data_IF_088587630971
#
_entry.id   IF_088587630971
#
_cell.length_a   1.000
_cell.length_b   1.000
_cell.length_c   1.000
_cell.angle_alpha   90.00
_cell.angle_beta   90.00
_cell.angle_gamma   90.00
#
_symmetry.space_group_name_H-M   'P 1'
#
loop_
_entity.id
_entity.type
_entity.pdbx_description
1 polymer ?
#
# COMPACT_ATOMS: atom_id res chain seq x y z
N UNK A 1 -0.22 11.76 -13.66
CA UNK A 1 0.23 10.74 -12.87
C UNK A 1 -0.02 9.38 -13.38
N UNK A 2 -1.49 9.55 -13.71
CA UNK A 2 -1.89 7.76 -13.81
C UNK A 2 -0.74 7.15 -14.95
N UNK A 3 -0.62 7.73 -16.09
CA UNK A 3 0.44 7.00 -17.18
C UNK A 3 1.28 6.45 -16.73
N UNK A 4 2.01 6.46 -15.64
CA UNK A 4 3.23 5.87 -14.64
C UNK A 4 3.31 4.54 -13.47
N UNK A 5 1.90 5.00 -13.24
CA UNK A 5 1.18 3.55 -12.44
C UNK A 5 1.69 2.21 -12.85
N UNK A 6 1.44 1.24 -14.43
CA UNK A 6 1.64 0.83 -14.35
C UNK A 6 2.97 0.46 -15.12
N UNK A 7 4.26 0.94 -14.72
CA UNK A 7 5.59 1.14 -14.87
C UNK A 7 6.00 1.08 -13.29
N UNK A 8 5.72 1.70 -12.78
CA UNK A 8 5.81 1.48 -11.25
C UNK A 8 5.32 -0.20 -10.62
N UNK A 9 4.54 -0.60 -10.78
CA UNK A 9 3.84 -1.88 -10.28
C UNK A 9 4.77 -2.67 -11.43
N UNK A 10 5.02 -2.54 -12.55
CA UNK A 10 6.20 -3.77 -13.33
C UNK A 10 7.30 -3.69 -13.06
N UNK A 11 7.80 -2.35 -12.21
CA UNK A 11 9.48 -2.24 -12.05
C UNK A 11 9.96 -2.64 -10.88
N UNK A 12 8.28 -2.64 -9.82
CA UNK A 12 8.31 -2.62 -8.35
C UNK A 12 8.38 -4.32 -8.07
N UNK A 13 7.61 -4.85 -8.83
CA UNK A 13 6.99 -6.43 -8.45
C UNK A 13 8.00 -7.24 -9.00
N UNK A 14 8.03 -6.94 -10.53
CA UNK A 14 9.03 -8.25 -11.31
C UNK A 14 10.50 -8.01 -10.65
N UNK A 15 11.16 -6.75 -9.74
CA UNK A 15 12.41 -6.88 -9.27
C UNK A 15 12.25 -7.48 -8.00
N UNK A 16 11.15 -7.36 -7.00
CA UNK A 16 10.85 -8.06 -5.52
C UNK A 16 10.91 -9.84 -6.06
N UNK A 17 10.45 -9.82 -7.44
CA UNK A 17 9.81 -11.38 -7.10
C UNK A 17 11.13 -11.90 -7.18
N UNK A 18 12.31 -11.18 -8.57
CA UNK A 18 13.63 -11.72 -8.87
C UNK A 18 14.53 -11.75 -8.21
N UNK A 19 14.57 -10.95 -6.84
CA UNK A 19 15.58 -10.89 -5.52
C UNK A 19 15.06 -11.69 -4.93
N UNK A 20 13.99 -12.79 -5.03
CA UNK A 20 13.69 -14.04 -3.69
C UNK A 20 14.28 -15.33 -4.06
N UNK A 21 15.81 -15.51 -3.81
CA UNK A 21 16.58 -16.60 -4.00
C UNK A 21 16.07 -18.17 -3.11
N UNK A 22 16.04 -19.40 -3.74
CA UNK A 22 15.95 -20.45 -3.42
C UNK A 22 14.81 -20.69 -2.44
N UNK A 23 15.28 -21.16 -1.11
CA UNK A 23 14.54 -21.76 0.01
C UNK A 23 13.07 -20.75 0.13
N UNK A 24 13.33 -19.40 -0.13
CA UNK A 24 12.62 -18.69 -0.08
C UNK A 24 10.88 -19.40 -1.15
N UNK A 25 11.10 -19.74 -1.75
CA UNK A 25 9.68 -20.01 -2.35
C UNK A 25 8.49 -20.90 -1.40
N UNK A 26 9.00 -21.72 -0.55
CA UNK A 26 8.25 -22.13 0.50
C UNK A 26 7.63 -21.10 1.47
N UNK A 27 8.39 -20.02 1.88
CA UNK A 27 8.06 -19.05 2.98
C UNK A 27 7.41 -18.18 2.17
N UNK A 28 7.75 -18.03 0.72
CA UNK A 28 7.06 -16.65 -0.28
C UNK A 28 5.64 -17.45 0.17
N UNK A 29 5.29 -18.61 -0.84
CA UNK A 29 3.59 -19.14 -0.35
C UNK A 29 3.02 -18.95 0.95
N UNK A 30 3.36 -18.86 1.94
CA UNK A 30 3.17 -18.88 3.01
C UNK A 30 2.79 -17.82 3.46
N UNK A 31 3.50 -16.61 2.90
CA UNK A 31 3.24 -14.91 3.11
C UNK A 31 2.80 -14.89 2.56
N UNK A 32 2.26 -14.79 1.01
CA UNK A 32 1.44 -14.47 0.21
C UNK A 32 0.23 -14.94 0.51
N UNK A 33 0.02 -16.72 0.92
CA UNK A 33 -1.23 -17.23 1.66
C UNK A 33 -2.11 -16.37 2.87
N UNK A 34 -0.94 -16.16 4.17
CA UNK A 34 -1.12 -15.27 4.72
C UNK A 34 -1.71 -13.83 4.43
N UNK A 35 -1.16 -13.27 3.39
CA UNK A 35 -1.49 -11.74 3.14
C UNK A 35 -2.48 -11.47 2.22
N UNK A 36 -3.01 -12.80 1.89
CA UNK A 36 -4.44 -13.07 0.91
C UNK A 36 -5.25 -13.16 2.03
N UNK A 37 -4.96 -13.85 2.89
CA UNK A 37 -6.53 -14.06 3.67
C UNK A 37 -6.28 -13.26 4.78
N UNK A 38 -5.48 -12.45 5.65
CA UNK A 38 -5.51 -11.43 5.86
C UNK A 38 -6.30 -10.19 5.07
N UNK A 39 -6.36 -10.29 3.81
CA UNK A 39 -6.44 -8.83 3.01
C UNK A 39 -8.02 -9.54 2.65
N UNK A 40 -8.98 -10.82 2.76
CA UNK A 40 -10.16 -11.13 2.59
C UNK A 40 -10.45 -11.07 4.22
N UNK A 41 -10.49 -11.22 4.56
CA UNK A 41 -10.63 -11.30 6.49
C UNK A 41 -11.49 -9.95 6.43
N UNK A 42 -10.09 -8.78 6.16
CA UNK A 42 -10.21 -7.21 6.38
C UNK A 42 -11.35 -6.62 5.86
N UNK A 43 -11.64 -7.13 4.25
CA UNK A 43 -12.59 -6.95 3.36
C UNK A 43 -13.61 -7.49 4.27
N UNK A 44 -14.09 -8.51 4.51
CA UNK A 44 -15.21 -9.42 5.31
C UNK A 44 -15.44 -8.11 6.72
N UNK A 45 -14.53 -8.19 7.36
CA UNK A 45 -14.69 -7.25 8.57
C UNK A 45 -15.40 -5.48 8.34
N UNK A 46 -14.54 -5.08 7.06
CA UNK A 46 -14.84 -3.30 6.77
C UNK A 46 -16.66 -3.89 6.55
N UNK A 47 -16.36 -4.86 5.76
CA UNK A 47 -18.21 -5.12 4.53
C UNK A 47 -18.80 -5.02 5.84
N UNK A 48 -18.89 -6.13 7.30
CA UNK A 48 -19.47 -6.06 8.38
C UNK A 48 -19.59 -4.63 8.99
N UNK A 49 -18.88 -4.01 9.19
CA UNK A 49 -18.33 -2.73 9.97
C UNK A 49 -19.55 -0.97 9.15
N UNK A 50 -19.17 -1.96 7.84
CA UNK A 50 -20.32 -0.70 6.85
C UNK A 50 -21.13 -0.62 6.69
N UNK A 51 -21.57 -2.20 6.79
CA UNK A 51 -23.22 -2.52 6.99
C UNK A 51 -23.77 -2.01 8.21
N UNK A 52 -23.20 -2.09 9.33
CA UNK A 52 -23.65 -1.76 10.84
C UNK A 52 -23.61 0.02 11.09
N UNK A 53 -22.36 0.34 10.62
CA UNK A 53 -22.11 1.67 10.93
C UNK A 53 -22.82 2.71 10.09
N UNK A 54 -22.44 1.97 8.82
CA UNK A 54 -23.28 3.73 7.80
C UNK A 54 -24.57 3.93 7.81
N UNK A 55 -25.71 2.82 8.05
CA UNK A 55 -26.45 3.32 8.30
C UNK A 55 -26.71 4.72 9.19
N UNK A 56 -25.64 4.16 10.46
CA UNK A 56 -26.28 5.47 11.61
C UNK A 56 -25.88 6.76 11.66
N UNK A 57 -25.14 6.82 10.14
CA UNK A 57 -24.55 7.87 9.54
C UNK A 57 -25.58 8.97 8.52
N UNK A 58 -26.16 10.05 9.13
CA UNK A 58 -26.54 10.90 8.37
C UNK A 58 -26.33 11.39 7.45
N UNK A 59 -26.08 10.39 6.00
CA UNK A 59 -25.70 10.62 4.83
C UNK A 59 -26.96 11.71 3.56
N UNK A 60 -26.55 13.13 4.38
CA UNK A 60 -27.91 13.83 3.07
C UNK A 60 -27.21 13.60 1.45
N UNK A 61 -27.58 12.97 0.70
CA UNK A 61 -27.46 13.15 -0.57
C UNK A 61 -27.01 14.52 -1.25
N UNK A 62 -25.60 14.28 -0.87
CA UNK A 62 -24.63 15.27 -1.70
C UNK A 62 -24.71 15.71 -2.61
N UNK A 63 -25.17 15.32 -3.96
CA UNK A 63 -25.51 15.60 -4.93
C UNK A 63 -26.21 16.72 -5.70
N UNK A 64 -27.18 17.33 -4.83
CA UNK A 64 -27.90 18.83 -5.40
C UNK A 64 -27.20 19.45 -4.83
N UNK A 65 -27.30 20.38 -5.55
CA UNK A 65 -26.89 21.87 -6.17
C UNK A 65 -25.22 22.10 -6.14
N UNK A 66 -24.65 21.01 -6.64
CA UNK A 66 -22.89 21.18 -6.69
C UNK A 66 -22.69 22.03 -8.34
N UNK A 67 -21.91 22.83 -8.15
CA UNK A 67 -21.44 24.02 -9.59
C UNK A 67 -20.46 23.15 -10.60
N UNK A 68 -21.04 23.16 -11.78
CA UNK A 68 -20.82 22.43 -12.57
C UNK A 68 -18.90 23.14 -12.78
N UNK A 69 -17.92 21.64 -13.35
CA UNK A 69 -16.45 22.74 -13.34
C UNK A 69 -16.81 22.95 -14.82
N UNK A 70 -16.15 24.22 -14.91
CA UNK A 70 -15.88 25.25 -15.98
C UNK A 70 -15.27 24.24 -16.68
N UNK A 71 -15.78 23.99 -18.48
CA UNK A 71 -14.80 22.76 -19.25
C UNK A 71 -13.22 23.48 -19.29
N UNK A 72 -12.31 22.33 -19.51
CA UNK A 72 -11.00 22.27 -19.86
C UNK A 72 -10.28 23.14 -20.66
N UNK A 73 -9.98 24.23 -20.86
CA UNK A 73 -9.41 24.99 -21.79
C UNK A 73 -8.56 24.28 -23.00
N UNK A 74 -8.03 23.05 -22.01
CA UNK A 74 -6.59 22.08 -22.42
C UNK A 74 -6.76 20.67 -21.82
N UNK A 75 -6.92 19.79 -22.83
CA UNK A 75 -6.79 18.24 -21.57
C UNK A 75 -5.94 17.93 -22.71
N UNK A 76 -4.93 17.23 -21.86
CA UNK A 76 -4.00 16.31 -22.64
C UNK A 76 -4.09 15.36 -21.66
N UNK A 77 -4.80 14.30 -22.93
CA UNK A 77 -4.52 12.94 -22.65
C UNK A 77 -3.67 11.43 -22.61
N UNK A 78 -2.80 11.74 -22.06
CA UNK A 78 -1.57 10.76 -22.05
C UNK A 78 -2.20 9.24 -21.42
N UNK A 79 -2.78 8.32 -22.16
CA UNK A 79 -2.73 6.58 -22.31
C UNK A 79 -1.40 6.29 -21.55
N UNK A 80 -1.65 5.42 -20.59
CA UNK A 80 -0.85 4.20 -20.03
C UNK A 80 -0.51 3.92 -21.16
N UNK A 81 0.69 2.89 -21.04
CA UNK A 81 1.31 1.49 -21.94
C UNK A 81 0.75 0.92 -21.86
N UNK A 82 -0.14 0.32 -20.88
CA UNK A 82 -0.63 -1.04 -20.43
C UNK A 82 -1.71 -0.52 -19.11
N UNK A 83 -2.82 -1.39 -19.16
CA UNK A 83 -3.97 -1.42 -18.09
C UNK A 83 -2.78 -2.21 -16.93
N UNK A 84 -3.42 -1.55 -15.79
CA UNK A 84 -2.89 -1.81 -14.25
C UNK A 84 -2.72 -3.18 -14.00
N UNK A 85 -4.11 -4.06 -14.33
CA UNK A 85 -3.73 -5.32 -14.35
C UNK A 85 -2.97 -6.31 -15.28
N UNK A 86 -2.76 -5.78 -16.58
CA UNK A 86 -1.53 -5.97 -17.28
C UNK A 86 -0.58 -6.15 -16.30
N UNK A 87 -0.19 -4.73 -15.94
CA UNK A 87 1.31 -4.91 -15.65
C UNK A 87 1.51 -5.41 -14.78
N UNK A 88 0.57 -5.95 -13.70
CA UNK A 88 0.54 -6.57 -12.90
C UNK A 88 0.95 -8.08 -13.17
N UNK A 89 -0.42 -8.89 -14.06
CA UNK A 89 0.52 -9.91 -14.39
C UNK A 89 1.80 -10.19 -15.17
N UNK A 90 2.38 -9.21 -16.28
CA UNK A 90 3.71 -9.17 -17.11
C UNK A 90 4.53 -9.27 -15.55
N UNK A 91 4.72 -8.22 -15.28
CA UNK A 91 5.54 -7.95 -13.63
C UNK A 91 5.52 -9.41 -13.19
N UNK A 92 4.94 -10.20 -12.96
CA UNK A 92 4.89 -11.80 -12.08
C UNK A 92 5.46 -12.46 -12.79
N UNK A 93 4.96 -12.69 -14.08
CA UNK A 93 5.73 -13.66 -15.46
C UNK A 93 7.21 -13.56 -15.33
N UNK A 94 7.35 -12.29 -15.58
CA UNK A 94 9.08 -11.89 -15.76
C UNK A 94 9.46 -11.80 -14.22
N UNK A 95 8.82 -11.64 -13.19
CA UNK A 95 9.94 -12.00 -11.68
C UNK A 95 9.83 -13.28 -11.76
N UNK A 96 8.83 -14.22 -12.03
CA UNK A 96 9.26 -15.58 -11.64
C UNK A 96 9.78 -16.64 -12.77
N UNK A 97 9.95 -16.03 -14.37
CA UNK A 97 10.51 -16.41 -15.34
C UNK A 97 12.25 -16.52 -14.78
N UNK A 98 12.44 -14.75 -14.23
CA UNK A 98 13.98 -14.63 -13.52
C UNK A 98 14.72 -15.43 -12.45
N UNK A 99 13.20 -15.52 -11.60
CA UNK A 99 13.84 -17.05 -10.62
C UNK A 99 13.80 -18.60 -11.03
N UNK A 100 13.43 -18.82 -12.22
CA UNK A 100 13.35 -19.86 -12.61
C UNK A 100 14.71 -20.07 -13.54
N UNK A 101 15.12 -18.98 -14.15
CA UNK A 101 16.07 -19.22 -15.41
C UNK A 101 17.62 -18.95 -14.48
N UNK A 102 17.57 -18.41 -12.91
CA UNK A 102 18.30 -18.36 -12.22
C UNK A 102 19.39 -17.73 -12.85
N UNK A 103 18.93 -16.54 -13.70
CA UNK A 103 20.01 -15.40 -14.53
C UNK A 103 20.10 -14.00 -13.93
N UNK A 104 21.40 -13.97 -13.19
CA UNK A 104 21.96 -12.77 -12.43
C UNK A 104 21.81 -11.53 -12.98
N UNK A 105 21.75 -11.78 -14.30
CA UNK A 105 22.01 -10.81 -15.71
C UNK A 105 20.72 -10.04 -15.89
N UNK A 106 19.67 -10.76 -15.43
CA UNK A 106 18.06 -10.24 -15.14
C UNK A 106 17.50 -9.79 -14.19
N UNK A 107 18.02 -10.39 -13.14
CA UNK A 107 18.04 -9.84 -11.52
C UNK A 107 18.33 -8.78 -11.46
N UNK A 108 19.78 -8.39 -12.02
CA UNK A 108 20.34 -7.10 -12.14
C UNK A 108 19.67 -6.16 -12.81
N UNK A 109 19.39 -6.20 -14.38
CA UNK A 109 18.28 -5.53 -15.24
C UNK A 109 16.99 -5.18 -14.27
N UNK A 110 16.53 -5.69 -14.04
CA UNK A 110 15.11 -5.48 -13.15
C UNK A 110 15.15 -4.63 -12.04
N UNK A 111 16.58 -4.95 -11.49
CA UNK A 111 16.80 -3.70 -10.18
C UNK A 111 17.36 -2.43 -10.31
N UNK A 112 18.48 -2.14 -11.62
CA UNK A 112 18.15 -0.89 -11.66
C UNK A 112 17.23 -0.24 -12.99
N UNK A 113 16.28 -1.39 -13.45
CA UNK A 113 15.13 -0.63 -13.98
C UNK A 113 14.38 -0.12 -12.90
N UNK A 114 14.26 -0.66 -11.43
CA UNK A 114 13.42 -0.49 -10.50
C UNK A 114 13.92 0.90 -9.60
N UNK A 115 15.10 0.94 -10.24
CA UNK A 115 16.22 1.94 -9.76
C UNK A 115 15.98 3.13 -10.21
N UNK A 116 15.58 3.23 -12.15
CA UNK A 116 15.73 4.24 -12.72
C UNK A 116 14.07 4.69 -12.51
N UNK A 117 12.94 4.18 -12.49
CA UNK A 117 11.96 4.66 -12.00
C UNK A 117 11.77 4.73 -10.77
N UNK A 118 12.52 4.45 -9.37
CA UNK A 118 12.21 5.39 -8.82
C UNK A 118 12.70 6.76 -8.93
N UNK A 119 13.97 6.75 -9.32
CA UNK A 119 14.47 8.33 -9.74
C UNK A 119 13.53 9.31 -10.62
N UNK A 120 12.89 8.52 -11.26
CA UNK A 120 11.67 9.31 -12.10
C UNK A 120 10.77 9.83 -11.36
N UNK A 121 10.48 8.78 -10.24
CA UNK A 121 8.64 9.40 -9.22
C UNK A 121 9.45 10.46 -8.21
N UNK A 122 10.98 10.31 -7.94
CA UNK A 122 11.42 11.32 -7.26
C UNK A 122 11.79 12.72 -7.33
N UNK A 123 12.25 12.99 -8.78
CA UNK A 123 12.44 13.74 -9.61
C UNK A 123 11.33 14.68 -9.97
N UNK A 124 10.34 13.36 -10.51
CA UNK A 124 9.25 14.55 -11.46
C UNK A 124 8.22 14.49 -10.77
N UNK A 125 7.58 12.87 -10.34
CA UNK A 125 6.05 12.87 -10.09
C UNK A 125 5.94 13.31 -8.56
N UNK A 126 7.37 13.14 -7.62
CA UNK A 126 6.81 13.93 -6.36
C UNK A 126 6.64 15.06 -6.23
N UNK A 127 7.57 16.29 -7.31
CA UNK A 127 8.02 17.58 -7.50
C UNK A 127 6.26 18.34 -7.78
N UNK A 128 5.62 17.40 -8.77
CA UNK A 128 4.31 17.57 -9.45
C UNK A 128 3.58 17.57 -8.02
N UNK A 129 3.21 16.69 -7.55
CA UNK A 129 2.26 15.99 -6.76
C UNK A 129 1.53 17.09 -5.99
N UNK A 130 2.35 18.04 -5.43
CA UNK A 130 1.37 19.50 -4.50
C UNK A 130 0.65 20.32 -5.52
N UNK A 131 1.14 20.11 -6.42
CA UNK A 131 0.34 21.09 -7.53
C UNK A 131 -0.30 20.41 -7.99
N UNK A 132 -1.19 19.33 -8.50
CA UNK A 132 -2.04 18.40 -8.78
C UNK A 132 -3.06 18.11 -7.78
N UNK A 133 -2.13 17.88 -6.53
CA UNK A 133 -3.53 18.16 -5.29
C UNK A 133 -3.74 19.17 -4.90
N UNK A 134 -3.52 20.50 -4.96
CA UNK A 134 -3.63 21.99 -5.01
C UNK A 134 -4.63 21.89 -6.03
N UNK A 135 -4.11 21.22 -7.25
CA UNK A 135 -5.33 21.93 -8.41
C UNK A 135 -6.63 20.89 -8.04
N UNK A 136 -6.67 20.11 -7.80
CA UNK A 136 -8.09 19.11 -7.18
C UNK A 136 -8.48 19.72 -6.42
N UNK A 137 -7.93 20.20 -4.87
CA UNK A 137 -8.84 20.52 -4.33
C UNK A 137 -9.67 22.02 -4.48
N UNK A 138 -8.97 22.27 -5.59
CA UNK A 138 -9.26 23.87 -5.72
C UNK A 138 -10.48 23.50 -6.68
N UNK A 139 -10.65 22.69 -7.39
CA UNK A 139 -11.98 22.10 -8.01
C UNK A 139 -13.21 21.62 -7.17
N UNK A 140 -12.44 21.21 -6.28
CA UNK A 140 -13.68 20.58 -4.95
C UNK A 140 -13.94 21.34 -4.48
N UNK A 141 -13.58 22.74 -4.32
CA UNK A 141 -13.15 23.78 -3.41
C UNK A 141 -14.92 24.72 -4.19
N UNK A 142 -14.44 25.09 -5.61
CA UNK A 142 -15.55 25.69 -6.14
C UNK A 142 -16.56 24.89 -6.81
N UNK A 143 -16.35 23.51 -6.92
CA UNK A 143 -17.83 22.99 -7.11
C UNK A 143 -18.98 22.42 -5.42
N UNK A 144 -18.10 23.00 -4.46
CA UNK A 144 -18.75 23.22 -3.00
C UNK A 144 -18.97 21.91 -2.73
N UNK A 145 -18.14 21.06 -3.14
CA UNK A 145 -18.14 19.37 -2.62
C UNK A 145 -17.42 19.48 -1.20
N UNK A 146 -16.21 20.23 -1.01
CA UNK A 146 -15.61 19.77 0.27
C UNK A 146 -16.57 20.19 1.72
N UNK A 147 -17.32 21.44 1.41
CA UNK A 147 -17.94 21.71 2.78
C UNK A 147 -18.80 21.29 2.64
N UNK A 148 -19.48 20.19 2.10
CA UNK A 148 -20.91 19.57 2.23
C UNK A 148 -20.12 17.91 2.08
N UNK A 149 -19.34 17.38 1.25
CA UNK A 149 -18.51 16.21 1.72
C UNK A 149 -18.14 15.84 3.09
N UNK A 150 -17.36 17.00 3.48
CA UNK A 150 -16.33 16.84 4.66
C UNK A 150 -16.80 16.27 5.96
N UNK A 151 -17.84 16.57 6.37
CA UNK A 151 -18.42 15.79 7.46
C UNK A 151 -18.32 14.10 7.32
N UNK A 152 -19.22 13.67 5.70
CA UNK A 152 -19.04 12.63 5.49
C UNK A 152 -17.57 11.82 5.38
N UNK A 153 -16.74 12.59 4.85
CA UNK A 153 -15.54 12.13 4.59
C UNK A 153 -15.00 11.78 6.20
N UNK A 154 -14.90 12.90 7.01
CA UNK A 154 -14.29 12.51 8.12
C UNK A 154 -15.46 11.40 8.85
N UNK A 155 -16.02 11.19 9.04
CA UNK A 155 -16.88 10.15 9.83
C UNK A 155 -16.45 8.80 8.60
N UNK A 156 -16.40 8.89 7.82
CA UNK A 156 -16.07 7.39 7.36
C UNK A 156 -14.74 6.85 7.72
N UNK A 157 -13.98 8.18 7.40
CA UNK A 157 -12.35 8.15 7.71
C UNK A 157 -12.46 7.76 9.49
N UNK A 158 -13.33 8.09 10.54
CA UNK A 158 -13.17 7.69 11.47
C UNK A 158 -14.03 5.98 11.62
N UNK A 159 -14.66 5.67 11.23
CA UNK A 159 -14.98 4.05 10.94
C UNK A 159 -13.95 3.47 9.84
N UNK A 160 -13.27 3.81 9.07
CA UNK A 160 -11.66 3.09 8.75
C UNK A 160 -10.81 2.77 9.35
N UNK A 161 -10.42 4.13 10.32
CA UNK A 161 -9.38 3.76 11.53
C UNK A 161 -9.80 2.99 12.31
N UNK A 162 -10.89 3.32 12.90
CA UNK A 162 -11.61 2.08 14.11
C UNK A 162 -11.40 0.93 13.18
N UNK A 163 -12.10 0.52 11.96
CA UNK A 163 -11.86 -1.03 11.88
C UNK A 163 -10.35 -1.58 11.70
N UNK A 164 -9.50 -0.38 10.91
CA UNK A 164 -7.79 -0.68 10.88
C UNK A 164 -7.68 -1.49 12.06
N UNK A 165 -7.60 -0.41 13.17
CA UNK A 165 -7.19 -1.08 14.73
C UNK A 165 -7.94 -1.97 15.29
N UNK A 166 -8.92 -2.70 15.33
CA UNK A 166 -9.41 -3.85 15.66
C UNK A 166 -9.19 -4.71 14.40
N UNK A 167 -8.61 -4.87 13.40
CA UNK A 167 -8.43 -5.90 12.78
C UNK A 167 -6.80 -5.99 12.57
N UNK A 168 -6.15 -4.88 13.21
CA UNK A 168 -4.47 -5.05 13.82
C UNK A 168 -4.97 -5.84 15.13
N UNK A 169 -5.17 -5.66 15.73
CA UNK A 169 -5.66 -5.98 17.00
C UNK A 169 -5.83 -7.21 17.13
N UNK A 170 -6.95 -7.87 15.84
CA UNK A 170 -7.42 -9.29 16.14
C UNK A 170 -6.12 -9.87 15.09
N UNK A 171 -5.25 -9.49 14.38
CA UNK A 171 -3.98 -10.08 13.59
C UNK A 171 -2.62 -10.53 14.98
N UNK A 172 -2.78 -9.36 15.77
CA UNK A 172 -1.75 -9.48 17.07
C UNK A 172 -2.19 -10.35 18.17
N UNK A 173 -3.43 -10.71 18.61
CA UNK A 173 -3.95 -11.86 19.07
C UNK A 173 -4.39 -12.89 18.82
N UNK A 174 -4.29 -13.24 17.34
CA UNK A 174 -4.39 -14.73 16.48
C UNK A 174 -2.88 -15.01 16.08
N UNK A 175 -2.14 -14.60 16.03
CA UNK A 175 -0.15 -14.68 16.29
C UNK A 175 0.09 -14.70 17.37
N UNK A 176 -1.37 -14.01 18.32
CA UNK A 176 0.01 -14.52 19.92
C UNK A 176 -1.01 -16.07 20.22
N UNK A 177 -2.20 -15.97 19.97
CA UNK A 177 -2.56 -17.52 19.97
C UNK A 177 -1.95 -18.41 19.21
N UNK A 178 -1.91 -18.64 18.09
CA UNK A 178 -1.16 -19.99 17.62
C UNK A 178 0.42 -19.35 17.53
N UNK A 179 1.31 -19.03 18.12
CA UNK A 179 2.72 -18.78 18.08
C UNK A 179 2.71 -19.25 19.74
N UNK A 180 2.24 -19.07 20.63
CA UNK A 180 2.50 -19.48 21.83
C UNK A 180 3.53 -18.06 22.70
N UNK A 181 3.74 -17.29 22.02
CA UNK A 181 3.69 -15.85 22.48
C UNK A 181 3.10 -14.78 22.97
N UNK A 182 3.95 -13.71 23.12
CA UNK A 182 2.89 -12.27 23.82
C UNK A 182 3.36 -11.19 22.71
N UNK A 183 2.43 -11.07 21.79
CA UNK A 183 1.96 -10.12 21.30
C UNK A 183 2.48 -8.70 21.14
N UNK A 184 1.72 -8.61 22.47
CA UNK A 184 2.42 -6.87 23.49
C UNK A 184 3.41 -6.81 23.16
N UNK A 185 4.85 -7.64 23.47
CA UNK A 185 5.92 -7.61 23.13
C UNK A 185 6.28 -6.68 21.84
N UNK A 186 5.72 -7.55 20.58
CA UNK A 186 6.27 -7.03 19.24
C UNK A 186 5.31 -5.35 19.32
N UNK A 187 3.98 -5.06 19.82
CA UNK A 187 3.73 -4.19 19.04
C UNK A 187 4.54 -2.89 20.18
N UNK A 188 4.55 -3.44 21.20
CA UNK A 188 5.81 -2.42 22.21
C UNK A 188 6.96 -2.01 21.47
N UNK A 189 7.42 -2.86 21.16
CA UNK A 189 8.89 -2.21 20.08
C UNK A 189 8.47 -1.67 18.35
N UNK A 190 7.59 -1.87 18.22
CA UNK A 190 6.88 -1.62 16.49
C UNK A 190 6.59 0.43 16.49
N UNK A 191 6.04 1.01 17.38
CA UNK A 191 6.03 2.11 18.18
C UNK A 191 6.67 3.07 16.90
N UNK A 192 8.06 3.14 17.19
CA UNK A 192 8.78 4.20 15.76
C UNK A 192 8.50 3.56 14.41
N UNK A 193 8.55 2.45 14.33
CA UNK A 193 7.97 2.42 12.97
C UNK A 193 6.51 3.09 12.49
N UNK A 194 5.58 2.90 13.07
CA UNK A 194 4.43 3.70 13.20
C UNK A 194 4.52 5.25 13.41
N UNK A 195 4.51 5.40 13.76
CA UNK A 195 5.09 7.00 13.52
C UNK A 195 5.93 7.27 12.39
N UNK A 196 6.68 6.85 12.69
CA UNK A 196 7.82 7.08 10.86
C UNK A 196 6.54 6.89 9.53
N UNK A 197 5.98 5.78 9.46
CA UNK A 197 4.83 5.60 8.74
C UNK A 197 3.94 6.66 8.32
N UNK A 198 3.27 7.43 9.73
CA UNK A 198 2.14 8.03 9.53
C UNK A 198 3.15 9.20 9.37
N UNK A 199 4.26 9.63 9.61
CA UNK A 199 4.96 11.00 9.57
C UNK A 199 5.37 11.13 7.86
N UNK A 200 5.73 9.81 7.55
CA UNK A 200 6.66 9.96 6.18
C UNK A 200 5.12 9.92 4.97
N UNK A 201 4.65 8.65 5.19
CA UNK A 201 3.39 8.38 4.49
C UNK A 201 4.42 7.18 3.45
N UNK A 202 5.15 7.40 3.83
CA UNK A 202 5.93 6.21 2.63
C UNK A 202 6.54 5.06 3.35
N UNK A 203 6.40 3.74 2.56
CA UNK A 203 6.44 2.79 3.30
C UNK A 203 8.09 2.39 3.15
N UNK A 204 8.58 2.73 1.69
CA UNK A 204 10.17 2.80 1.36
C UNK A 204 10.78 3.32 2.85
N UNK A 205 10.72 5.17 3.39
CA UNK A 205 11.32 5.75 4.56
C UNK A 205 11.18 4.73 5.31
N UNK A 206 9.79 4.11 6.07
CA UNK A 206 9.71 3.65 7.13
C UNK A 206 10.40 1.88 7.04
N UNK A 207 10.94 1.73 5.71
CA UNK A 207 11.42 0.48 5.54
C UNK A 207 12.71 -0.04 6.96
N UNK A 208 13.95 0.96 6.79
CA UNK A 208 14.96 0.72 7.74
C UNK A 208 14.53 0.81 9.02
N UNK A 209 13.55 2.10 9.54
CA UNK A 209 13.16 1.78 10.75
C UNK A 209 12.30 0.89 11.29
N UNK A 210 11.31 -0.04 10.83
CA UNK A 210 10.61 -0.77 10.80
C UNK A 210 11.06 -2.35 10.81
N UNK A 211 12.25 -2.33 10.35
CA UNK A 211 13.42 -3.48 10.64
C UNK A 211 14.70 -3.79 11.84
N UNK A 212 14.76 -2.20 12.21
CA UNK A 212 15.25 -1.81 13.50
C UNK A 212 14.43 -1.93 14.49
N UNK A 213 13.34 -1.66 14.08
CA UNK A 213 11.91 -2.54 15.78
C UNK A 213 12.32 -3.88 15.20
N UNK A 214 11.74 -4.36 14.51
CA UNK A 214 11.70 -5.94 14.29
C UNK A 214 12.38 -6.36 15.15
N UNK A 215 13.86 -5.88 14.58
CA UNK A 215 14.52 -6.71 15.40
C UNK A 215 15.19 -6.59 16.79
N UNK A 216 14.61 -5.85 17.25
CA UNK A 216 14.76 -5.06 18.84
C UNK A 216 13.66 -6.54 19.58
N UNK A 217 12.59 -6.66 18.90
CA UNK A 217 11.70 -7.90 19.80
C UNK A 217 12.34 -8.75 19.87
N UNK A 218 12.69 -9.52 21.20
CA UNK A 218 12.79 -10.91 21.57
C UNK A 218 12.07 -12.16 21.18
N UNK A 219 10.92 -11.60 20.41
CA UNK A 219 9.64 -12.78 20.27
C UNK A 219 9.65 -13.16 18.61
N UNK A 220 10.52 -12.25 17.65
CA UNK A 220 10.74 -12.36 16.12
C UNK A 220 11.96 -13.09 16.00
N UNK A 221 12.24 -13.86 14.98
CA UNK A 221 13.26 -14.17 14.48
C UNK A 221 13.94 -13.36 13.25
N UNK A 222 15.46 -13.29 13.52
CA UNK A 222 15.81 -12.50 12.37
C UNK A 222 15.71 -12.75 10.99
N UNK A 223 16.21 -13.85 10.79
CA UNK A 223 15.68 -14.53 9.08
C UNK A 223 14.51 -14.42 9.10
N UNK A 224 13.22 -14.34 9.84
CA UNK A 224 12.00 -14.09 8.85
C UNK A 224 11.46 -12.19 9.34
N UNK A 225 11.92 -11.72 9.92
CA UNK A 225 12.40 -10.14 9.63
C UNK A 225 12.80 -9.87 8.69
N UNK A 226 13.77 -10.36 8.30
CA UNK A 226 14.63 -10.08 7.45
C UNK A 226 14.03 -10.22 5.84
N UNK A 227 13.26 -11.03 6.02
CA UNK A 227 12.98 -11.40 4.48
C UNK A 227 11.10 -10.57 4.32
N UNK A 228 10.19 -10.55 5.74
CA UNK A 228 8.94 -10.77 6.13
C UNK A 228 8.67 -8.86 5.73
N UNK A 229 9.32 -7.99 6.55
CA UNK A 229 9.57 -6.57 6.74
C UNK A 229 9.37 -5.86 5.13
N UNK A 230 10.48 -6.38 4.46
CA UNK A 230 10.33 -6.36 3.28
C UNK A 230 9.39 -6.48 2.61
N UNK A 231 9.09 -7.83 2.18
CA UNK A 231 7.93 -8.47 1.68
C UNK A 231 6.93 -7.79 1.68
N UNK A 232 6.43 -7.01 2.69
CA UNK A 232 5.01 -6.69 3.36
C UNK A 232 5.13 -4.88 3.42
N UNK A 233 6.44 -4.66 3.27
CA UNK A 233 6.23 -3.31 3.11
C UNK A 233 6.15 -2.97 1.28
N UNK A 234 6.45 -3.85 0.66
CA UNK A 234 6.02 -3.74 -1.06
C UNK A 234 4.79 -3.93 -1.55
N UNK A 235 4.33 -5.14 -1.26
CA UNK A 235 3.02 -5.77 -1.15
C UNK A 235 1.41 -4.71 -0.82
#
# INVERSE_FOLDING_TARGET
IFFMVPLIILAFISSSIAKMKGNASRMLGWALGLAYLSSVGAAFMAMFLGYWLIPLLTISPATEGLKEIPELVFKLDIPPVMSVMTALVVAIMVGLATVWTKSQIFETILDNFQKMVLLLINRILIPILPFFIAANFCALSYEGSITRQLPVFLNVMGIVLTAHFIWLFFLYLSAGVFSGKNPWQVVRYYGPAYLTAVGTMSSAATLPVALKSAKKSPVLKGEVVDFAVPLFANI
#
